data_IF_200980986502
#
_entry.id   IF_200980986502
#
_cell.length_a   1.000
_cell.length_b   1.000
_cell.length_c   1.000
_cell.angle_alpha   90.00
_cell.angle_beta   90.00
_cell.angle_gamma   90.00
#
_symmetry.space_group_name_H-M   'P 1'
#
loop_
_entity.id
_entity.type
_entity.pdbx_description
1 polymer ?
#
# COMPACT_ATOMS: atom_id res chain seq x y z
N UNK A 1 -17.31 -3.91 13.41
CA UNK A 1 -16.01 -2.96 13.57
C UNK A 1 -15.98 -1.95 14.22
N UNK A 2 -15.80 -1.23 15.23
CA UNK A 2 -15.71 0.43 15.36
C UNK A 2 -14.74 0.94 14.97
N UNK A 3 -14.66 1.68 14.00
CA UNK A 3 -12.95 2.56 13.54
C UNK A 3 -13.11 3.70 14.47
N UNK A 4 -11.84 4.35 15.33
CA UNK A 4 -11.76 5.15 16.54
C UNK A 4 -10.65 5.98 15.68
N UNK A 5 -10.80 7.22 15.92
CA UNK A 5 -9.61 7.94 15.58
C UNK A 5 -8.96 8.26 17.26
N UNK A 6 -7.69 8.06 17.47
CA UNK A 6 -7.13 8.47 18.69
C UNK A 6 -6.06 8.84 18.05
N UNK A 7 -5.28 9.80 19.15
CA UNK A 7 -3.94 10.49 18.69
C UNK A 7 -2.93 10.16 19.61
N UNK A 8 -3.56 9.45 21.11
CA UNK A 8 -2.52 8.93 21.93
C UNK A 8 -2.41 8.08 22.63
N UNK A 9 -1.68 6.98 23.18
CA UNK A 9 -1.93 6.06 23.61
C UNK A 9 -2.80 5.45 24.65
N UNK A 10 -3.10 6.79 25.53
CA UNK A 10 -4.07 7.15 26.57
C UNK A 10 -5.36 7.09 26.35
N UNK A 11 -5.44 7.93 24.64
CA UNK A 11 -6.84 7.25 24.36
C UNK A 11 -7.43 5.90 23.73
N UNK A 12 -6.46 5.25 23.28
CA UNK A 12 -6.81 4.07 23.20
C UNK A 12 -6.69 2.91 23.86
N UNK A 13 -5.74 2.91 25.18
CA UNK A 13 -6.07 2.54 26.55
C UNK A 13 -7.79 2.85 27.06
N UNK A 14 -8.06 3.63 27.14
CA UNK A 14 -9.09 4.17 27.49
C UNK A 14 -10.61 3.88 26.71
N UNK A 15 -10.37 3.97 24.98
CA UNK A 15 -11.34 2.93 24.53
C UNK A 15 -11.51 1.72 25.04
N UNK A 16 -10.05 1.40 24.64
CA UNK A 16 -10.42 -0.22 24.57
C UNK A 16 -10.83 -0.87 25.28
N UNK A 17 -10.68 -0.14 27.12
CA UNK A 17 -11.11 -0.61 28.21
C UNK A 17 -12.67 -0.38 28.18
N UNK A 18 -13.15 0.13 27.29
CA UNK A 18 -14.55 0.99 27.45
C UNK A 18 -15.58 0.04 26.20
N UNK A 19 -14.91 0.10 24.58
CA UNK A 19 -15.30 -0.21 23.70
C UNK A 19 -15.57 -1.85 23.26
N UNK A 20 -16.56 -2.60 23.18
CA UNK A 20 -16.41 -3.44 22.62
C UNK A 20 -15.57 -3.69 20.92
N UNK A 21 -14.46 -4.86 21.11
CA UNK A 21 -14.26 -5.24 19.97
C UNK A 21 -14.76 -6.14 19.05
N UNK A 22 -15.05 -5.87 17.76
CA UNK A 22 -13.20 -5.79 17.19
C UNK A 22 -13.48 -4.20 16.72
N UNK A 23 -11.72 -3.18 17.17
CA UNK A 23 -11.96 -2.05 17.02
C UNK A 23 -10.31 -1.84 16.07
N UNK A 24 -10.77 -0.99 14.88
CA UNK A 24 -9.79 -0.37 14.43
C UNK A 24 -9.62 1.05 14.69
N UNK A 25 -7.87 1.31 14.48
CA UNK A 25 -7.38 2.55 14.28
C UNK A 25 -6.73 3.15 13.17
N UNK A 26 -6.38 4.30 12.77
CA UNK A 26 -5.55 4.67 12.39
C UNK A 26 -3.91 4.44 12.78
N UNK A 27 -3.08 4.13 11.93
CA UNK A 27 -1.66 3.35 12.56
C UNK A 27 -1.17 5.25 12.79
N UNK A 28 0.05 5.49 13.11
CA UNK A 28 1.01 6.62 13.00
C UNK A 28 1.38 6.75 12.00
N UNK A 29 1.70 8.02 12.00
CA UNK A 29 2.58 8.51 10.50
C UNK A 29 3.80 7.57 10.26
N UNK A 30 4.46 7.37 10.96
CA UNK A 30 5.71 6.26 10.93
C UNK A 30 5.32 4.74 11.53
N UNK A 31 4.34 4.88 11.23
CA UNK A 31 3.74 3.23 12.09
C UNK A 31 3.82 3.15 13.54
N UNK A 32 3.77 1.80 14.04
CA UNK A 32 4.02 1.71 15.80
C UNK A 32 5.77 1.48 16.00
N UNK A 33 6.55 1.53 15.06
CA UNK A 33 7.73 1.34 15.82
C UNK A 33 8.32 2.53 16.56
N UNK A 34 8.66 2.15 17.91
CA UNK A 34 8.79 3.38 18.81
C UNK A 34 7.95 3.79 19.20
N UNK A 35 6.64 3.64 19.01
CA UNK A 35 5.10 4.10 19.44
C UNK A 35 4.91 3.35 20.82
N UNK A 36 4.63 4.19 22.26
CA UNK A 36 4.36 3.92 23.35
C UNK A 36 3.15 2.82 23.66
N UNK A 37 2.35 2.23 22.67
CA UNK A 37 1.47 1.28 23.10
C UNK A 37 2.47 0.34 22.12
N UNK A 38 2.24 -1.32 22.61
CA UNK A 38 2.61 -2.30 21.72
C UNK A 38 1.94 -2.87 21.19
N UNK A 39 1.86 -3.95 19.72
CA UNK A 39 0.90 -4.47 19.42
C UNK A 39 0.18 -5.81 19.91
N UNK A 40 1.12 -5.77 21.13
CA UNK A 40 0.41 -7.13 21.93
C UNK A 40 -0.66 -6.16 23.05
N UNK A 41 -0.43 -5.24 23.26
CA UNK A 41 -1.39 -4.50 23.95
C UNK A 41 -2.43 -3.84 23.44
N UNK A 42 -2.23 -3.58 22.39
CA UNK A 42 -3.44 -3.00 21.70
C UNK A 42 -4.44 -4.10 21.13
N UNK A 43 -3.68 -5.52 20.81
CA UNK A 43 -4.56 -6.58 20.17
C UNK A 43 -5.36 -7.20 22.06
N UNK A 44 -5.04 -6.98 23.30
CA UNK A 44 -5.23 -6.93 24.62
C UNK A 44 -6.30 -6.16 24.68
N UNK A 45 -6.51 -4.51 24.22
CA UNK A 45 -7.32 -3.73 24.22
C UNK A 45 -8.41 -3.88 22.67
N UNK A 46 -8.51 -5.17 21.67
CA UNK A 46 -9.24 -5.10 21.46
C UNK A 46 -9.42 -4.54 19.77
N UNK A 47 -8.03 -3.41 19.10
CA UNK A 47 -7.29 -3.12 18.51
C UNK A 47 -7.31 -4.70 17.62
N UNK A 48 -8.10 -4.61 16.11
CA UNK A 48 -7.92 -6.04 15.32
C UNK A 48 -7.13 -5.26 13.98
N UNK A 49 -7.76 -4.02 13.56
CA UNK A 49 -7.19 -3.84 12.28
C UNK A 49 -6.63 -2.16 12.65
N UNK A 50 -5.24 -1.91 11.56
CA UNK A 50 -4.80 -0.38 11.76
C UNK A 50 -4.42 -0.23 10.49
N UNK A 51 -5.44 0.52 10.20
CA UNK A 51 -4.96 1.04 8.64
C UNK A 51 -3.97 2.19 8.46
N UNK A 52 -3.09 1.96 7.96
CA UNK A 52 -2.06 2.69 7.31
C UNK A 52 -2.16 3.53 6.17
N UNK A 53 -2.38 4.52 5.71
CA UNK A 53 -2.56 5.44 4.03
C UNK A 53 -1.41 6.33 4.30
N UNK A 54 -1.06 7.52 5.04
CA UNK A 54 -0.10 8.34 5.11
C UNK A 54 1.11 8.21 4.72
N UNK A 55 1.89 6.98 5.37
CA UNK A 55 3.58 6.78 4.91
C UNK A 55 3.71 6.26 3.58
N UNK A 56 2.97 5.06 2.92
CA UNK A 56 2.69 4.55 1.51
C UNK A 56 2.83 5.15 0.77
N UNK A 57 1.43 6.40 1.07
CA UNK A 57 1.20 7.42 -0.54
C UNK A 57 2.25 8.86 -0.36
N UNK A 58 2.64 9.09 0.97
CA UNK A 58 4.16 10.06 0.84
C UNK A 58 5.70 9.60 0.38
N UNK A 59 5.09 7.70 0.68
CA UNK A 59 6.79 7.65 -0.17
C UNK A 59 6.55 7.08 -1.67
N UNK A 60 5.12 6.87 -2.19
CA UNK A 60 4.79 7.08 -3.41
C UNK A 60 5.54 8.38 -4.43
N UNK A 61 4.36 9.32 -3.51
CA UNK A 61 4.34 10.70 -4.12
C UNK A 61 5.79 10.75 -3.89
N UNK A 62 6.46 10.87 -3.51
CA UNK A 62 8.42 11.05 -3.19
C UNK A 62 9.20 10.30 -4.28
N UNK A 63 8.60 8.99 -5.07
CA UNK A 63 9.68 8.11 -5.55
C UNK A 63 9.03 8.95 -7.28
N UNK A 64 7.76 8.99 -7.04
CA UNK A 64 7.23 9.48 -8.68
C UNK A 64 7.92 10.76 -8.50
N UNK A 65 8.01 11.60 -7.94
CA UNK A 65 8.45 13.11 -7.96
C UNK A 65 9.73 13.00 -8.53
N UNK A 66 10.62 12.07 -7.66
CA UNK A 66 12.06 11.96 -8.16
C UNK A 66 12.28 11.71 -9.57
N UNK A 67 11.80 10.33 -9.48
CA UNK A 67 11.63 9.41 -11.16
C UNK A 67 11.16 10.85 -12.32
N UNK A 68 10.69 11.46 -12.25
CA UNK A 68 9.99 12.70 -13.37
C UNK A 68 11.24 13.46 -13.03
N UNK A 69 11.68 14.30 -12.10
CA UNK A 69 12.92 14.74 -12.24
C UNK A 69 13.91 13.96 -12.58
N UNK A 70 14.54 13.42 -12.41
CA UNK A 70 15.05 12.40 -13.27
C UNK A 70 15.51 12.43 -14.40
N UNK A 71 14.06 11.93 -14.89
CA UNK A 71 13.63 11.85 -16.40
C UNK A 71 13.99 13.15 -17.38
N UNK A 72 13.46 14.91 -16.49
CA UNK A 72 13.14 15.92 -16.90
C UNK A 72 15.07 16.42 -17.30
N UNK A 73 15.48 15.95 -16.60
CA UNK A 73 17.49 15.98 -16.76
C UNK A 73 18.39 15.35 -17.37
N UNK A 74 17.06 14.28 -18.34
CA UNK A 74 18.02 13.16 -19.03
C UNK A 74 19.26 12.19 -17.85
N UNK A 75 18.35 12.28 -16.38
CA UNK A 75 19.09 11.22 -15.42
C UNK A 75 18.36 9.92 -15.15
N UNK A 76 19.82 9.09 -14.52
CA UNK A 76 19.20 7.79 -14.45
C UNK A 76 18.31 7.65 -13.48
N UNK A 77 17.08 7.13 -12.58
CA UNK A 77 16.62 7.29 -11.83
C UNK A 77 17.21 6.62 -10.81
N UNK A 78 16.64 7.56 -9.43
CA UNK A 78 17.89 7.42 -8.01
C UNK A 78 17.08 5.79 -7.29
N UNK A 79 15.95 5.88 -7.81
CA UNK A 79 15.50 4.53 -7.02
C UNK A 79 15.77 3.28 -7.90
N UNK A 80 15.54 3.24 -9.25
CA UNK A 80 15.14 2.31 -9.93
C UNK A 80 16.93 1.37 -10.19
N UNK A 81 17.36 2.52 -10.59
CA UNK A 81 18.91 2.64 -11.39
C UNK A 81 19.03 2.19 -12.46
N UNK A 82 19.55 1.91 -13.23
CA UNK A 82 19.75 1.36 -14.45
C UNK A 82 19.10 0.19 -14.92
N UNK A 83 18.16 -0.04 -15.56
CA UNK A 83 17.47 -1.16 -16.07
C UNK A 83 17.11 -2.09 -14.58
N UNK A 84 16.48 -1.29 -13.86
CA UNK A 84 15.45 -1.59 -12.45
C UNK A 84 14.48 -1.25 -12.52
N UNK A 85 13.85 -0.49 -13.30
CA UNK A 85 12.21 -0.64 -14.43
C UNK A 85 11.53 -1.50 -14.46
N UNK A 86 12.52 -2.30 -14.79
CA UNK A 86 11.95 -3.83 -16.26
C UNK A 86 12.13 -4.86 -15.25
N UNK A 87 12.76 -5.15 -14.08
CA UNK A 87 13.29 -6.09 -13.03
C UNK A 87 11.42 -5.38 -11.95
N UNK A 88 11.11 -3.99 -11.66
CA UNK A 88 10.39 -3.57 -10.90
C UNK A 88 8.71 -3.98 -11.53
N UNK A 89 8.46 -3.52 -12.77
CA UNK A 89 7.36 -4.34 -13.36
C UNK A 89 7.26 -5.73 -13.47
N UNK A 90 8.72 -6.49 -13.73
CA UNK A 90 8.42 -7.58 -13.83
C UNK A 90 7.90 -8.73 -12.23
N UNK A 91 8.29 -7.76 -11.51
CA UNK A 91 7.90 -8.43 -10.10
C UNK A 91 6.55 -7.62 -9.51
N UNK A 92 5.70 -6.44 -10.16
CA UNK A 92 4.64 -6.54 -10.15
C UNK A 92 3.62 -7.10 -11.02
N UNK A 93 4.09 -7.64 -12.18
CA UNK A 93 3.14 -8.16 -12.96
C UNK A 93 3.07 -10.11 -11.93
N UNK A 94 4.67 -10.15 -11.36
CA UNK A 94 4.04 -10.93 -10.81
C UNK A 94 3.35 -11.65 -9.65
N UNK A 95 3.31 -10.58 -8.62
CA UNK A 95 2.48 -9.95 -7.43
C UNK A 95 0.94 -9.64 -7.80
N UNK A 96 0.85 -9.30 -8.77
CA UNK A 96 -0.93 -9.06 -9.42
C UNK A 96 -1.62 -10.43 -10.25
N UNK A 97 -0.62 -11.47 -10.56
CA UNK A 97 -0.97 -12.31 -11.37
C UNK A 97 -1.36 -12.49 -12.71
N UNK A 98 -0.33 -11.54 -13.87
CA UNK A 98 -0.86 -10.90 -14.83
C UNK A 98 -1.04 -11.62 -16.06
N UNK A 99 0.03 -12.89 -15.85
CA UNK A 99 -0.07 -14.58 -16.63
C UNK A 99 -1.48 -14.85 -16.43
N UNK A 100 -2.40 -14.92 -15.00
CA UNK A 100 -3.55 -15.57 -14.76
C UNK A 100 -4.20 -14.84 -15.20
N UNK A 101 -4.79 -13.67 -15.61
CA UNK A 101 -5.12 -12.74 -15.87
C UNK A 101 -5.23 -12.86 -17.22
N UNK A 102 -4.11 -13.24 -18.25
CA UNK A 102 -4.32 -12.95 -19.21
C UNK A 102 -5.01 -14.47 -19.99
N UNK A 103 -4.45 -15.52 -19.59
CA UNK A 103 -4.97 -16.39 -19.77
C UNK A 103 -6.63 -16.88 -18.89
N UNK A 104 -7.12 -15.94 -18.46
CA UNK A 104 -8.48 -15.57 -18.35
C UNK A 104 -9.35 -14.87 -19.52
N UNK A 105 -8.39 -14.10 -20.06
CA UNK A 105 -9.07 -13.03 -21.17
C UNK A 105 -8.90 -13.90 -22.42
N UNK A 106 -8.11 -14.91 -22.91
CA UNK A 106 -8.05 -15.72 -23.87
C UNK A 106 -8.97 -16.01 -23.98
N UNK A 107 -9.59 -17.06 -22.38
CA UNK A 107 -10.51 -17.86 -22.94
C UNK A 107 -11.88 -17.11 -22.47
N UNK A 108 -11.44 -15.33 -22.65
CA UNK A 108 -13.39 -14.97 -22.32
C UNK A 108 -13.46 -14.20 -23.35
N UNK A 109 -12.83 -13.79 -24.12
CA UNK A 109 -12.89 -12.54 -25.60
C UNK A 109 -12.50 -12.79 -26.38
N UNK A 110 -12.39 -14.14 -26.47
CA UNK A 110 -11.93 -14.85 -28.42
C UNK A 110 -11.04 -13.94 -29.32
N UNK A 111 -11.11 -14.38 -30.06
CA UNK A 111 -10.17 -13.16 -31.43
C UNK A 111 -10.19 -11.85 -31.90
N UNK A 112 -9.30 -11.12 -31.20
CA UNK A 112 -9.25 -9.59 -31.47
C UNK A 112 -10.06 -9.61 -32.45
N UNK A 113 -10.93 -8.34 -33.08
CA UNK A 113 -11.34 -8.40 -34.61
C UNK A 113 -10.35 -8.13 -35.41
N UNK A 114 -9.93 -8.60 -36.87
CA UNK A 114 -9.02 -7.91 -37.62
C UNK A 114 -8.74 -6.72 -37.40
N UNK A 115 -7.91 -6.02 -37.68
CA UNK A 115 -7.88 -4.31 -37.76
C UNK A 115 -8.67 -4.11 -39.54
N UNK A 116 -9.42 -2.84 -38.84
CA UNK A 116 -10.36 -2.45 -40.02
C UNK A 116 -8.86 -1.77 -40.91
N UNK A 117 -9.33 -2.20 -42.30
CA UNK A 117 -8.37 -1.49 -43.36
C UNK A 117 -8.45 0.02 -43.50
N UNK A 118 -7.95 1.09 -43.45
CA UNK A 118 -8.01 2.34 -43.51
C UNK A 118 -8.00 2.97 -44.72
#
# INVERSE_FOLDING_TARGET
MLFVHTRTPEDMRFIGERLPAPLMVFAPEDGFAGYPITRAEMAQLGFRLAASSGSAFAAMYKAVRQSYAALANDEIDPFLGKGGATQQLKLAHDTYGLKKMLEIEDRTTGPAPAPTPR
#
